data_IF_812660554986
#
_entry.id   IF_812660554986
#
_cell.length_a   1.000
_cell.length_b   1.000
_cell.length_c   1.000
_cell.angle_alpha   90.00
_cell.angle_beta   90.00
_cell.angle_gamma   90.00
#
_symmetry.space_group_name_H-M   'P 1'
#
loop_
_entity.id
_entity.type
_entity.pdbx_description
1 polymer ?
#
# COMPACT_ATOMS: atom_id res chain seq x y z
N UNK A 1 15.74 -24.01 31.48
CA UNK A 1 16.15 -22.69 31.06
C UNK A 1 17.92 -22.02 31.08
N UNK A 2 17.63 -21.99 29.51
CA UNK A 2 19.21 -21.69 28.82
C UNK A 2 19.15 -20.37 28.24
N UNK A 3 19.61 -19.51 29.11
CA UNK A 3 20.65 -18.16 28.78
C UNK A 3 20.94 -18.59 27.41
N UNK A 4 20.00 -18.38 26.17
CA UNK A 4 20.92 -17.89 25.18
C UNK A 4 20.28 -16.29 24.56
N UNK A 5 21.77 -15.55 25.30
CA UNK A 5 21.55 -14.25 25.09
C UNK A 5 20.87 -13.91 23.62
N UNK A 6 20.45 -13.27 23.39
CA UNK A 6 19.78 -13.55 21.92
C UNK A 6 20.89 -12.34 21.24
N UNK A 7 21.80 -13.23 19.98
CA UNK A 7 22.83 -12.34 19.46
C UNK A 7 22.62 -11.27 18.91
N UNK A 8 23.16 -10.09 18.86
CA UNK A 8 23.02 -9.02 18.64
C UNK A 8 23.87 -8.79 17.66
N UNK A 9 23.01 -8.06 15.97
CA UNK A 9 24.51 -6.99 15.01
C UNK A 9 24.13 -5.83 15.07
N UNK A 10 25.42 -5.66 14.87
CA UNK A 10 25.65 -3.80 14.78
C UNK A 10 25.95 -3.67 13.24
N UNK A 11 25.65 -2.20 12.60
CA UNK A 11 25.44 -2.06 11.36
C UNK A 11 25.92 -0.90 11.47
N UNK A 12 26.75 0.10 10.86
CA UNK A 12 27.26 1.37 10.40
C UNK A 12 26.15 1.82 9.34
N UNK A 13 25.48 2.42 9.16
CA UNK A 13 24.55 3.48 7.84
C UNK A 13 25.19 5.05 8.26
N UNK A 14 24.65 5.50 7.01
CA UNK A 14 25.42 6.85 6.63
C UNK A 14 24.60 8.04 7.77
N UNK A 15 23.78 7.37 8.50
CA UNK A 15 22.77 8.55 9.54
C UNK A 15 23.62 8.19 10.91
N UNK A 16 23.85 6.90 11.16
CA UNK A 16 24.31 6.03 12.16
C UNK A 16 24.34 4.88 12.39
N UNK A 17 24.73 4.05 13.70
CA UNK A 17 24.94 2.89 14.23
C UNK A 17 23.42 2.38 14.20
N UNK A 18 23.11 1.07 14.17
CA UNK A 18 21.67 0.56 14.52
C UNK A 18 22.11 -1.00 15.15
N UNK A 19 21.40 -1.53 16.10
CA UNK A 19 22.02 -2.23 16.87
C UNK A 19 20.32 -3.55 16.32
N UNK A 20 20.34 -4.77 15.81
CA UNK A 20 19.53 -5.58 15.49
C UNK A 20 19.58 -6.83 16.13
N UNK A 21 18.76 -7.72 16.27
CA UNK A 21 19.06 -9.22 16.54
C UNK A 21 19.10 -10.45 15.73
N UNK A 22 19.60 -11.53 16.16
CA UNK A 22 19.67 -12.72 15.18
C UNK A 22 18.06 -13.45 15.89
N UNK A 23 17.62 -13.91 14.69
CA UNK A 23 16.40 -14.68 14.59
C UNK A 23 16.73 -15.87 13.52
N UNK A 24 17.55 -16.95 14.48
CA UNK A 24 17.06 -18.72 13.23
C UNK A 24 18.02 -18.38 12.34
N UNK A 25 19.30 -17.63 12.30
CA UNK A 25 20.05 -17.02 11.56
C UNK A 25 19.60 -16.61 10.44
N UNK A 26 19.16 -15.66 10.76
CA UNK A 26 18.95 -14.23 10.07
C UNK A 26 18.73 -12.84 10.66
N UNK A 27 19.35 -12.10 10.50
CA UNK A 27 20.23 -10.96 10.78
C UNK A 27 18.72 -9.64 10.82
N UNK A 28 18.21 -9.28 11.63
CA UNK A 28 17.08 -8.83 11.68
C UNK A 28 16.75 -7.26 12.33
N UNK A 29 16.92 -6.52 11.16
CA UNK A 29 16.62 -4.57 11.83
C UNK A 29 15.76 -4.37 11.76
N UNK A 30 14.66 -3.60 12.94
CA UNK A 30 13.34 -3.27 12.89
C UNK A 30 12.94 -1.81 13.46
N UNK A 31 11.76 -0.60 12.80
CA UNK A 31 11.84 0.38 13.12
C UNK A 31 13.10 1.28 12.78
N UNK A 32 14.35 1.24 11.51
CA UNK A 32 15.21 1.75 11.10
C UNK A 32 14.24 3.66 10.27
N UNK A 33 14.19 4.24 10.88
CA UNK A 33 13.97 5.48 9.84
C UNK A 33 14.64 5.95 8.33
N UNK A 34 14.13 5.85 7.64
CA UNK A 34 14.35 6.50 5.99
C UNK A 34 14.25 7.51 5.88
N UNK A 35 13.54 8.49 6.53
CA UNK A 35 12.66 9.75 6.36
C UNK A 35 12.86 10.42 7.72
N UNK A 36 12.86 11.92 7.83
CA UNK A 36 12.93 12.67 9.18
C UNK A 36 11.05 12.19 9.54
N UNK A 37 10.66 12.51 10.74
CA UNK A 37 8.92 12.46 10.86
C UNK A 37 8.16 13.41 10.27
N UNK A 38 7.49 13.38 9.53
CA UNK A 38 6.94 13.92 9.04
C UNK A 38 5.41 14.67 10.05
N UNK A 39 5.91 15.35 10.76
CA UNK A 39 5.13 15.91 12.08
C UNK A 39 5.14 17.44 11.77
N UNK A 40 4.09 18.05 12.03
CA UNK A 40 3.45 19.68 11.99
C UNK A 40 3.41 20.28 10.57
N UNK A 41 4.60 21.18 10.56
CA UNK A 41 5.11 21.77 8.87
C UNK A 41 5.41 20.71 8.41
N UNK A 42 5.60 19.31 8.55
CA UNK A 42 6.52 18.23 7.18
C UNK A 42 4.93 17.54 7.41
N UNK A 43 3.62 17.43 8.11
CA UNK A 43 2.95 16.60 8.01
C UNK A 43 2.40 16.27 6.57
N UNK A 44 2.35 17.36 5.74
CA UNK A 44 1.56 16.68 4.16
C UNK A 44 3.04 17.69 3.31
N UNK A 45 4.06 17.73 3.89
CA UNK A 45 5.30 18.18 2.58
C UNK A 45 5.94 16.51 2.22
N UNK A 46 6.46 16.46 1.31
CA UNK A 46 7.54 15.52 0.69
C UNK A 46 9.02 15.26 1.83
N UNK A 47 8.65 13.92 1.88
CA UNK A 47 10.11 13.32 2.64
C UNK A 47 10.93 13.95 2.88
N UNK A 48 11.65 14.93 4.27
CA UNK A 48 12.82 14.93 4.34
C UNK A 48 13.89 13.62 4.90
N UNK A 49 15.51 13.62 4.43
CA UNK A 49 16.37 12.74 5.05
C UNK A 49 15.88 12.48 6.56
N UNK A 50 16.27 11.46 7.05
CA UNK A 50 16.35 11.11 8.51
C UNK A 50 17.82 12.57 8.91
N UNK A 51 17.40 12.86 10.15
CA UNK A 51 18.90 13.89 11.18
C UNK A 51 19.87 12.34 10.92
N UNK A 52 20.76 12.77 10.71
CA UNK A 52 22.06 11.67 11.44
C UNK A 52 22.03 11.42 13.15
N UNK A 53 22.62 10.63 13.70
CA UNK A 53 22.44 10.18 15.29
C UNK A 53 23.70 9.52 15.41
N UNK A 54 23.93 10.15 16.85
CA UNK A 54 25.19 9.74 17.75
C UNK A 54 24.73 8.44 18.69
N UNK A 55 25.98 7.41 18.53
CA UNK A 55 25.53 6.48 19.53
C UNK A 55 25.00 5.32 18.55
N UNK A 56 24.39 4.38 19.26
CA UNK A 56 23.45 3.11 18.59
C UNK A 56 22.49 3.05 18.75
N UNK A 57 21.57 2.97 17.75
CA UNK A 57 19.84 2.93 17.79
C UNK A 57 19.63 1.21 17.95
N UNK A 58 18.63 1.29 19.09
CA UNK A 58 18.01 -0.09 19.14
C UNK A 58 17.05 -0.01 17.81
N UNK A 59 16.96 -0.88 17.15
CA UNK A 59 16.50 -1.47 15.77
C UNK A 59 16.47 -3.15 15.88
N UNK A 60 16.01 -3.78 17.38
CA UNK A 60 15.21 -4.64 17.88
C UNK A 60 13.64 -5.04 17.83
N UNK A 61 13.52 -3.78 17.73
CA UNK A 61 11.80 -3.72 17.45
C UNK A 61 11.16 -3.03 16.63
N UNK A 62 9.95 -3.39 16.54
CA UNK A 62 9.12 -2.51 14.62
C UNK A 62 9.12 -1.13 15.50
N UNK A 63 9.50 -0.28 14.35
CA UNK A 63 8.88 1.17 14.90
C UNK A 63 7.05 1.12 14.54
N UNK A 64 7.00 2.86 14.87
CA UNK A 64 5.62 2.69 15.01
C UNK A 64 4.31 2.36 13.66
N UNK A 65 3.23 2.05 13.65
CA UNK A 65 2.54 1.90 12.48
C UNK A 65 2.21 3.29 11.98
N UNK A 66 1.66 4.08 10.50
CA UNK A 66 0.82 5.38 10.57
C UNK A 66 -0.09 5.28 10.77
N UNK A 67 -1.03 6.25 11.26
CA UNK A 67 -2.18 6.42 11.62
C UNK A 67 -2.89 6.13 11.06
N UNK A 68 -4.23 4.90 11.37
CA UNK A 68 -5.00 4.48 10.44
C UNK A 68 -6.34 3.81 11.19
N UNK A 69 -7.44 3.75 10.77
CA UNK A 69 -8.90 3.16 11.45
C UNK A 69 -8.09 2.03 12.10
N UNK A 70 -8.64 1.87 13.41
CA UNK A 70 -8.64 0.60 14.58
C UNK A 70 -10.00 0.18 14.40
N UNK A 71 -10.08 -0.81 14.38
CA UNK A 71 -11.73 -1.40 14.24
C UNK A 71 -12.16 -1.75 12.74
N UNK A 72 -13.05 -2.58 12.21
CA UNK A 72 -13.01 -3.09 10.93
C UNK A 72 -13.95 -2.54 10.14
N UNK A 73 -14.02 -2.46 9.22
CA UNK A 73 -15.44 -2.07 7.87
C UNK A 73 -16.25 -2.86 8.23
N UNK A 74 -16.12 -3.83 9.20
CA UNK A 74 -17.53 -4.96 9.65
C UNK A 74 -19.07 -3.55 10.31
N UNK A 75 -19.73 -3.34 9.61
CA UNK A 75 -20.74 -3.17 9.92
C UNK A 75 -22.11 -4.34 10.16
N UNK A 76 -21.44 -5.19 11.51
CA UNK A 76 -21.92 -6.75 11.28
C UNK A 76 -20.78 -8.08 11.66
N UNK A 77 -20.97 -9.05 12.09
CA UNK A 77 -19.97 -10.34 12.32
C UNK A 77 -19.35 -10.90 11.14
N UNK A 78 -18.38 -9.77 10.12
CA UNK A 78 -18.30 -10.17 9.12
C UNK A 78 -16.13 -10.21 9.75
N UNK A 79 -15.71 -11.00 8.60
CA UNK A 79 -14.19 -10.74 8.81
C UNK A 79 -13.77 -9.22 8.77
N UNK A 80 -12.70 -8.80 9.96
CA UNK A 80 -12.16 -8.06 10.84
C UNK A 80 -10.77 -7.91 9.30
N UNK A 81 -10.77 -6.96 8.42
CA UNK A 81 -10.40 -6.43 7.16
C UNK A 81 -8.64 -5.74 8.04
N UNK A 82 -9.07 -4.79 8.95
CA UNK A 82 -8.24 -4.07 9.61
C UNK A 82 -7.55 -4.73 10.86
N UNK A 83 -7.91 -5.77 11.14
CA UNK A 83 -7.66 -6.85 12.13
C UNK A 83 -6.74 -8.09 11.50
N UNK A 84 -6.91 -7.94 10.64
CA UNK A 84 -6.10 -8.99 9.35
C UNK A 84 -4.78 -8.37 8.95
N UNK A 85 -5.28 -6.89 8.27
CA UNK A 85 -4.37 -6.44 7.78
C UNK A 85 -3.38 -5.09 8.64
N UNK A 86 -4.12 -4.55 9.45
CA UNK A 86 -4.06 -3.53 10.18
C UNK A 86 -2.78 -3.50 10.87
N UNK A 87 -2.33 -2.74 11.73
CA UNK A 87 -0.86 -2.60 12.70
C UNK A 87 -1.19 -3.75 13.65
N UNK A 88 -2.25 -4.46 14.44
CA UNK A 88 -1.89 -5.07 15.38
C UNK A 88 -2.15 -4.46 16.65
N UNK A 89 -1.29 -4.96 17.50
CA UNK A 89 -0.28 -4.22 18.85
C UNK A 89 0.22 -3.16 18.28
N UNK A 90 0.90 -2.52 17.40
CA UNK A 90 1.53 -2.04 17.47
C UNK A 90 1.19 -0.46 17.62
N UNK A 91 1.79 0.27 18.49
CA UNK A 91 1.80 1.69 18.22
C UNK A 91 1.06 2.55 17.30
N UNK A 92 0.64 3.69 17.13
CA UNK A 92 0.13 4.05 15.71
C UNK A 92 1.08 5.44 15.96
N UNK A 93 1.83 6.35 15.21
CA UNK A 93 2.46 7.96 15.31
C UNK A 93 2.73 8.50 13.32
N UNK A 94 2.89 9.69 13.74
CA UNK A 94 3.38 10.29 12.64
C UNK A 94 4.74 10.40 12.07
N UNK A 95 5.38 10.18 13.27
CA UNK A 95 6.91 9.41 13.43
C UNK A 95 6.72 7.88 12.94
N UNK A 96 6.11 7.13 11.91
CA UNK A 96 6.00 6.38 11.34
C UNK A 96 6.92 5.84 9.98
N UNK A 97 7.57 6.55 9.46
CA UNK A 97 8.33 6.61 8.14
C UNK A 97 8.98 5.98 8.59
N UNK A 98 9.36 4.25 8.53
CA UNK A 98 10.38 3.61 9.13
C UNK A 98 10.35 2.15 8.34
N UNK A 99 11.62 1.41 8.25
CA UNK A 99 11.32 0.22 7.41
C UNK A 99 11.98 -0.68 8.61
N UNK A 100 12.14 -1.64 8.09
CA UNK A 100 12.71 -3.18 8.50
C UNK A 100 13.72 -3.44 7.50
N UNK A 101 14.58 -4.43 8.43
CA UNK A 101 15.93 -5.19 7.31
C UNK A 101 15.69 -6.59 7.80
N UNK A 102 15.45 -7.54 6.78
CA UNK A 102 16.10 -8.93 7.28
C UNK A 102 16.71 -9.63 6.20
N UNK A 103 18.16 -10.02 6.71
CA UNK A 103 19.36 -10.26 5.92
C UNK A 103 19.81 -11.50 6.51
N UNK A 104 20.88 -12.42 5.50
CA UNK A 104 21.24 -13.18 5.71
C UNK A 104 22.56 -13.24 6.58
N UNK A 105 22.71 -14.12 8.09
CA UNK A 105 23.29 -14.00 8.69
C UNK A 105 24.51 -15.30 8.26
N UNK A 106 24.88 -15.69 7.20
CA UNK A 106 25.93 -16.65 6.81
C UNK A 106 26.09 -16.69 5.51
N UNK A 107 26.98 -16.31 4.80
CA UNK A 107 27.00 -16.64 3.01
C UNK A 107 27.61 -15.71 2.62
N UNK A 108 28.35 -15.46 1.85
CA UNK A 108 29.16 -14.14 0.41
C UNK A 108 28.23 -13.44 0.29
N UNK A 109 27.37 -12.87 0.88
CA UNK A 109 27.08 -11.53 -0.31
C UNK A 109 28.12 -11.22 -1.42
N UNK A 110 27.33 -9.70 -2.10
CA UNK A 110 25.94 -9.45 -1.96
C UNK A 110 25.08 -10.11 -2.17
N UNK A 111 24.19 -9.96 -1.35
CA UNK A 111 22.37 -10.76 -1.87
C UNK A 111 21.44 -9.98 -2.16
N UNK A 112 20.97 -10.20 -3.64
CA UNK A 112 19.56 -9.66 -3.77
C UNK A 112 18.69 -8.77 -3.18
N UNK A 113 18.43 -7.91 -3.31
CA UNK A 113 17.11 -6.91 -2.13
C UNK A 113 15.96 -7.08 -2.86
N UNK A 114 15.23 -7.50 -1.75
CA UNK A 114 13.36 -7.64 -2.32
C UNK A 114 12.68 -6.07 -1.22
N UNK A 115 12.43 -5.18 -2.34
CA UNK A 115 11.36 -3.87 -0.93
C UNK A 115 10.45 -4.61 -1.01
N UNK A 116 9.33 -4.51 -0.18
CA UNK A 116 8.00 -5.09 0.08
C UNK A 116 7.11 -3.80 0.49
N UNK A 117 6.24 -3.37 -0.09
CA UNK A 117 4.95 -2.38 -0.27
C UNK A 117 3.91 -3.51 0.17
N UNK A 118 3.07 -2.25 1.32
CA UNK A 118 2.04 -3.38 2.54
C UNK A 118 1.15 -2.96 1.06
N UNK A 119 0.14 -3.60 1.35
CA UNK A 119 -1.77 -3.53 0.67
C UNK A 119 -2.11 -3.11 1.78
N UNK A 120 -3.78 -2.96 1.49
CA UNK A 120 -4.74 -1.87 2.58
C UNK A 120 -4.82 -0.74 1.74
N UNK A 121 -5.66 -0.93 0.87
CA UNK A 121 -6.64 0.12 0.21
C UNK A 121 -5.86 1.99 0.36
N UNK A 122 -4.54 1.63 0.53
CA UNK A 122 -3.69 2.82 1.08
C UNK A 122 -4.08 3.65 2.54
N UNK A 123 -4.97 2.65 3.22
CA UNK A 123 -5.89 3.23 4.64
C UNK A 123 -5.44 2.90 5.29
N UNK A 124 -4.86 1.50 5.38
CA UNK A 124 -4.74 0.66 6.85
C UNK A 124 -3.36 -0.46 6.05
N UNK A 125 -2.64 -0.77 7.22
CA UNK A 125 -1.38 -1.69 7.29
C UNK A 125 -0.23 -1.06 7.45
N UNK A 126 0.93 -1.96 7.49
CA UNK A 126 2.17 -1.33 8.54
C UNK A 126 2.93 -2.69 7.10
N UNK A 127 4.23 -2.17 7.14
CA UNK A 127 5.79 -3.00 6.77
C UNK A 127 6.22 -4.30 7.64
N UNK A 128 5.38 -3.56 9.11
CA UNK A 128 6.44 -4.48 10.22
C UNK A 128 5.35 -5.43 10.68
N UNK A 129 4.04 -5.91 9.97
CA UNK A 129 3.18 -6.68 10.01
C UNK A 129 4.15 -8.33 10.36
N UNK A 130 3.14 -9.14 11.30
CA UNK A 130 4.13 -10.36 11.26
C UNK A 130 3.93 -11.28 9.93
N UNK A 131 2.24 -10.83 8.85
CA UNK A 131 2.42 -11.21 8.14
C UNK A 131 3.30 -10.96 7.06
N UNK A 132 4.26 -10.27 7.22
CA UNK A 132 5.08 -9.77 6.19
C UNK A 132 6.61 -9.71 6.59
N UNK A 133 7.12 -11.04 7.95
CA UNK A 133 8.74 -11.10 8.27
C UNK A 133 8.97 -11.82 6.87
N UNK A 134 9.83 -11.61 7.10
CA UNK A 134 10.92 -11.09 5.48
C UNK A 134 11.93 -12.57 5.96
N UNK A 135 11.56 -13.36 7.29
CA UNK A 135 12.60 -13.96 7.56
C UNK A 135 12.61 -15.51 6.91
N UNK A 136 11.83 -15.43 6.01
CA UNK A 136 11.52 -17.32 5.26
C UNK A 136 12.51 -17.16 3.69
N UNK A 137 12.54 -15.49 2.99
CA UNK A 137 13.14 -15.57 1.65
C UNK A 137 14.54 -15.16 2.58
N UNK A 138 14.77 -14.31 3.46
CA UNK A 138 16.22 -13.90 4.05
C UNK A 138 16.82 -15.70 4.18
N UNK A 139 16.28 -16.26 4.89
CA UNK A 139 17.22 -17.98 4.77
C UNK A 139 17.26 -18.23 3.21
N UNK A 140 17.21 -17.82 2.08
CA UNK A 140 17.21 -18.38 0.72
C UNK A 140 17.95 -17.08 0.00
N UNK A 141 18.71 -16.24 1.08
CA UNK A 141 19.83 -15.63 0.28
C UNK A 141 19.89 -14.70 -0.35
N UNK A 142 18.34 -13.93 0.43
CA UNK A 142 17.86 -12.37 -0.30
C UNK A 142 17.56 -11.81 0.80
N UNK A 143 18.32 -10.29 1.11
CA UNK A 143 17.93 -9.37 1.67
C UNK A 143 16.59 -8.50 1.41
N UNK A 144 15.52 -9.29 2.62
CA UNK A 144 14.32 -8.45 2.23
C UNK A 144 14.14 -6.63 3.07
N UNK A 145 13.28 -5.29 2.76
CA UNK A 145 12.68 -4.69 3.00
C UNK A 145 11.72 -4.79 2.64
N UNK A 146 10.85 -4.48 4.12
CA UNK A 146 9.38 -4.02 4.31
C UNK A 146 9.71 -2.68 4.70
N UNK A 147 8.78 -1.89 4.44
CA UNK A 147 8.51 0.06 4.52
C UNK A 147 7.32 -0.17 5.06
N UNK A 148 7.06 1.14 6.04
CA UNK A 148 5.69 2.03 6.14
C UNK A 148 5.78 3.07 5.10
N UNK A 149 4.69 3.50 4.92
CA UNK A 149 4.39 4.73 4.14
C UNK A 149 3.12 5.25 4.74
N UNK A 150 2.82 6.52 4.77
CA UNK A 150 1.94 7.60 4.79
C UNK A 150 0.49 7.58 4.13
N UNK A 151 -0.33 7.02 5.33
CA UNK A 151 -1.76 6.41 4.66
C UNK A 151 -2.96 7.23 4.76
N UNK A 152 -3.63 7.26 3.57
CA UNK A 152 -5.13 7.92 4.12
C UNK A 152 -5.25 9.16 3.99
N UNK A 153 -5.89 10.19 4.23
CA UNK A 153 -5.35 11.51 3.96
C UNK A 153 -4.08 12.14 4.16
N UNK A 154 -3.27 11.50 5.05
CA UNK A 154 -2.06 11.96 5.55
C UNK A 154 -0.83 11.64 4.10
N UNK A 155 -1.52 10.58 3.84
CA UNK A 155 -0.54 9.97 2.12
C UNK A 155 -1.11 10.61 1.30
N UNK A 156 -2.09 11.02 0.77
CA UNK A 156 -3.27 11.31 -0.18
C UNK A 156 -3.97 12.16 -0.21
N UNK A 157 -3.42 13.06 0.66
CA UNK A 157 -5.05 14.22 0.39
C UNK A 157 -4.74 15.19 -0.98
N UNK A 158 -3.73 15.20 -1.78
CA UNK A 158 -3.87 15.02 -3.34
C UNK A 158 -4.35 16.49 -3.08
N UNK A 159 -4.31 17.65 -2.23
CA UNK A 159 -4.74 19.25 -2.63
C UNK A 159 -3.50 19.72 -2.30
N UNK A 160 -3.08 20.79 -3.57
CA UNK A 160 -1.87 20.84 -4.41
C UNK A 160 -2.01 22.58 -2.94
N UNK A 161 -2.85 23.15 -2.63
CA UNK A 161 -2.99 24.21 -1.56
C UNK A 161 -2.17 24.15 -0.51
N UNK A 162 -2.25 22.76 -0.04
CA UNK A 162 -2.00 22.28 1.03
C UNK A 162 -0.50 22.04 1.14
N UNK A 163 0.20 20.98 -0.15
CA UNK A 163 1.57 20.12 -0.17
C UNK A 163 1.09 19.48 -1.69
N UNK A 164 2.67 18.64 -1.90
CA UNK A 164 2.44 17.90 -3.23
C UNK A 164 1.25 17.06 -2.87
N UNK A 165 1.10 16.42 -4.53
CA UNK A 165 0.15 15.34 -4.14
C UNK A 165 1.28 13.95 -4.15
N UNK A 166 0.49 13.00 -3.72
CA UNK A 166 1.24 11.50 -4.14
C UNK A 166 1.81 11.41 -2.89
N UNK A 167 1.62 12.23 -1.64
CA UNK A 167 3.32 12.26 -0.65
C UNK A 167 3.51 11.12 -0.45
N UNK A 168 2.65 9.48 -0.24
CA UNK A 168 2.75 8.43 0.14
C UNK A 168 3.72 7.88 -0.60
N UNK A 169 3.47 7.72 -1.96
CA UNK A 169 4.47 7.57 -3.20
C UNK A 169 5.63 7.69 -3.24
N UNK A 170 5.79 9.42 -2.26
CA UNK A 170 7.05 10.05 -2.42
C UNK A 170 7.67 9.23 -1.46
N UNK A 171 7.06 8.75 -0.49
CA UNK A 171 7.97 8.12 1.08
C UNK A 171 8.06 6.78 0.53
N UNK A 172 7.41 6.01 0.04
CA UNK A 172 8.35 4.68 -0.92
C UNK A 172 9.41 4.85 -1.95
N UNK A 173 9.39 6.35 -2.64
CA UNK A 173 11.02 6.43 -3.14
C UNK A 173 11.56 6.88 -2.33
N UNK A 174 11.28 7.81 -1.14
CA UNK A 174 12.68 7.95 -0.08
C UNK A 174 13.18 6.80 0.16
N UNK A 175 12.08 5.65 0.79
CA UNK A 175 12.77 4.39 0.95
C UNK A 175 13.25 4.18 0.55
N UNK A 176 12.96 4.44 -1.22
CA UNK A 176 13.84 3.53 -1.65
C UNK A 176 15.58 3.69 -2.01
N UNK A 177 15.24 5.32 -2.10
CA UNK A 177 16.48 5.55 -2.30
C UNK A 177 17.63 5.84 -1.09
N UNK A 178 16.63 5.52 0.66
CA UNK A 178 17.26 5.03 1.48
C UNK A 178 18.19 3.08 1.22
N UNK A 179 17.64 2.52 0.53
CA UNK A 179 18.00 0.99 -0.20
C UNK A 179 18.97 1.36 -0.74
N UNK A 180 19.13 2.09 -1.59
CA UNK A 180 20.15 2.18 -3.02
C UNK A 180 21.17 2.64 -2.03
N UNK A 181 21.43 3.76 -1.11
CA UNK A 181 22.38 4.59 -0.28
C UNK A 181 22.75 3.62 0.73
N UNK A 182 21.85 2.50 1.13
CA UNK A 182 22.22 2.14 2.99
C UNK A 182 22.38 0.76 2.88
N UNK A 183 21.77 -0.17 1.89
CA UNK A 183 21.45 -1.45 2.30
C UNK A 183 22.56 -2.17 1.85
N UNK A 184 23.73 -1.63 1.06
CA UNK A 184 24.94 -2.40 1.34
C UNK A 184 25.62 -2.92 2.43
N UNK A 185 25.14 -1.51 3.45
CA UNK A 185 26.19 -1.64 4.73
C UNK A 185 25.17 -3.38 5.39
N UNK A 186 24.08 -3.82 4.93
CA UNK A 186 23.48 -4.80 5.46
C UNK A 186 23.42 -6.15 4.72
N UNK A 187 24.19 -5.91 3.76
CA UNK A 187 25.01 -7.20 2.96
C UNK A 187 23.99 -7.50 1.49
N UNK A 188 23.08 -6.40 1.66
CA UNK A 188 22.84 -6.38 -0.26
C UNK A 188 22.75 -5.51 -1.15
N UNK A 189 22.51 -6.14 -2.35
CA UNK A 189 23.18 -5.44 -3.52
C UNK A 189 22.14 -3.94 -3.70
N UNK A 190 22.20 -2.89 -3.84
CA UNK A 190 21.47 -2.11 -4.19
C UNK A 190 21.11 -1.87 -5.98
N UNK A 191 22.13 -2.51 -6.81
CA UNK A 191 22.12 -2.98 -7.90
C UNK A 191 20.86 -3.95 -8.79
N UNK A 192 20.84 -4.78 -7.39
CA UNK A 192 19.73 -6.15 -7.82
C UNK A 192 18.39 -5.71 -7.08
N UNK A 193 17.74 -4.78 -6.82
CA UNK A 193 16.75 -4.46 -6.39
C UNK A 193 15.27 -4.88 -6.95
N UNK A 194 14.64 -5.62 -6.46
CA UNK A 194 13.43 -5.83 -6.47
C UNK A 194 12.38 -5.13 -5.91
N UNK A 195 11.90 -4.48 -6.44
CA UNK A 195 10.06 -4.16 -5.48
C UNK A 195 9.07 -5.09 -5.53
N UNK A 196 8.10 -4.92 -4.60
CA UNK A 196 7.20 -6.20 -4.82
C UNK A 196 5.73 -5.69 -3.88
N UNK A 197 4.49 -5.81 -4.11
CA UNK A 197 3.37 -5.39 -3.50
C UNK A 197 2.46 -5.94 -3.75
N UNK A 198 1.63 -6.29 -2.96
CA UNK A 198 0.22 -6.70 -3.12
C UNK A 198 -1.06 -5.54 -3.16
N UNK A 199 -1.84 -5.48 -3.47
CA UNK A 199 -3.08 -5.02 -3.82
C UNK A 199 -2.99 -3.04 -4.03
N UNK A 200 -3.19 -2.43 -2.94
CA UNK A 200 -2.71 -1.00 -3.09
C UNK A 200 -1.35 -0.95 -3.10
N UNK A 201 -0.28 -1.94 -2.26
CA UNK A 201 1.06 -2.28 -2.99
C UNK A 201 1.72 -2.49 -3.93
N UNK A 202 0.71 -3.26 -4.63
CA UNK A 202 0.99 -3.74 -6.28
C UNK A 202 0.54 -2.67 -7.17
N UNK A 203 -0.63 -1.63 -7.06
CA UNK A 203 -0.71 -0.41 -7.24
C UNK A 203 0.64 0.66 -7.21
N UNK A 204 1.05 0.73 -6.16
CA UNK A 204 1.94 1.24 -5.63
C UNK A 204 3.65 0.71 -6.49
N UNK A 205 3.71 -0.09 -6.88
CA UNK A 205 4.67 -0.75 -7.84
C UNK A 205 4.79 -0.56 -8.82
N UNK A 206 3.35 -0.36 -9.74
CA UNK A 206 3.13 0.34 -11.26
C UNK A 206 3.32 1.63 -11.12
N UNK A 207 2.51 2.27 -10.09
CA UNK A 207 2.77 3.42 -10.23
C UNK A 207 4.11 4.36 -10.43
N UNK A 208 5.41 3.23 -9.11
CA UNK A 208 6.29 3.28 -9.17
C UNK A 208 7.28 3.26 -10.17
N UNK A 209 6.65 2.11 -10.91
CA UNK A 209 7.50 2.19 -12.18
C UNK A 209 7.14 3.02 -13.53
N UNK A 210 6.01 3.89 -13.53
CA UNK A 210 5.29 4.64 -14.57
C UNK A 210 6.10 5.97 -13.94
N UNK A 211 6.64 6.03 -12.73
CA UNK A 211 7.38 7.43 -11.97
C UNK A 211 8.79 7.66 -12.76
N UNK A 212 9.17 9.10 -13.08
CA UNK A 212 10.38 9.23 -13.46
C UNK A 212 10.73 9.98 -12.39
N UNK A 213 10.27 9.93 -10.90
CA UNK A 213 10.93 10.07 -9.72
C UNK A 213 11.76 8.27 -9.16
N UNK A 214 11.32 7.61 -9.29
CA UNK A 214 11.72 6.51 -9.31
C UNK A 214 12.85 5.72 -9.94
N UNK A 215 12.73 6.14 -11.05
CA UNK A 215 13.90 6.09 -11.89
C UNK A 215 14.90 5.21 -11.61
N UNK A 216 15.41 3.82 -12.06
CA UNK A 216 17.30 3.56 -11.19
C UNK A 216 16.63 2.98 -10.23
N UNK A 217 15.68 3.30 -9.31
CA UNK A 217 16.31 2.73 -7.49
C UNK A 217 15.71 1.16 -7.94
N UNK A 218 15.34 0.70 -9.00
CA UNK A 218 14.91 -0.87 -8.76
C UNK A 218 14.98 -1.37 -10.75
N UNK A 219 15.15 -2.77 -10.55
CA UNK A 219 15.78 -3.50 -11.93
C UNK A 219 14.03 -4.23 -12.48
N UNK A 220 13.60 -4.94 -11.22
CA UNK A 220 12.40 -5.59 -11.56
C UNK A 220 11.17 -5.45 -10.08
N UNK A 221 10.03 -5.41 -11.15
CA UNK A 221 8.71 -5.04 -9.84
C UNK A 221 7.77 -6.73 -10.14
N UNK A 222 7.42 -6.74 -8.77
CA UNK A 222 6.13 -7.55 -8.75
C UNK A 222 5.05 -6.80 -8.39
N UNK A 223 4.00 -7.02 -9.35
CA UNK A 223 2.61 -6.31 -8.67
C UNK A 223 1.81 -7.73 -8.62
N UNK A 224 1.27 -7.91 -7.17
CA UNK A 224 0.16 -8.76 -7.14
C UNK A 224 -1.35 -8.24 -6.90
N UNK A 225 -2.14 -8.69 -7.65
CA UNK A 225 -3.29 -8.43 -7.42
C UNK A 225 -3.44 -6.96 -7.30
N UNK A 226 -2.86 -6.35 -8.44
CA UNK A 226 -3.37 -4.67 -9.01
C UNK A 226 -4.96 -4.49 -8.85
N UNK A 227 -5.16 -3.50 -8.58
CA UNK A 227 -6.34 -2.61 -9.40
C UNK A 227 -6.11 -1.52 -9.86
N UNK A 228 -7.70 -0.76 -10.77
CA UNK A 228 -7.70 0.48 -11.33
C UNK A 228 -8.66 1.32 -10.28
N UNK A 229 -8.05 1.78 -9.64
CA UNK A 229 -8.92 3.05 -8.85
C UNK A 229 -8.80 4.36 -9.75
N UNK A 230 -9.99 5.19 -9.61
CA UNK A 230 -9.80 6.33 -10.15
C UNK A 230 -8.33 7.24 -9.88
N UNK A 231 -7.66 8.00 -10.58
CA UNK A 231 -6.91 8.49 -10.30
C UNK A 231 -6.78 9.82 -11.08
N UNK A 232 -8.10 10.47 -11.20
CA UNK A 232 -8.00 12.05 -10.99
C UNK A 232 -8.22 12.89 -10.08
N UNK A 233 -7.38 13.96 -10.31
CA UNK A 233 -6.45 14.64 -9.09
C UNK A 233 -7.77 15.49 -8.67
N UNK A 234 -8.84 16.36 -9.49
CA UNK A 234 -9.56 17.20 -9.48
C UNK A 234 -11.05 16.28 -8.25
N UNK A 235 -11.22 15.11 -8.28
CA UNK A 235 -12.33 14.52 -7.68
C UNK A 235 -11.47 14.46 -5.98
N UNK A 236 -10.20 13.46 -5.83
CA UNK A 236 -9.30 13.43 -5.08
C UNK A 236 -9.09 14.75 -4.48
N UNK A 237 -9.33 15.87 -4.90
CA UNK A 237 -8.70 17.37 -4.74
C UNK A 237 -9.99 18.07 -3.75
N UNK A 238 -11.27 17.69 -4.38
CA UNK A 238 -12.42 17.79 -3.47
C UNK A 238 -12.74 17.44 -2.65
N UNK A 239 -12.62 15.73 -2.30
CA UNK A 239 -12.45 15.12 -1.13
C UNK A 239 -11.55 15.35 -0.18
N UNK A 240 -10.81 15.57 -0.29
CA UNK A 240 -9.56 16.44 0.34
C UNK A 240 -9.55 17.71 0.76
N UNK A 241 -10.86 18.30 0.30
CA UNK A 241 -11.75 19.75 1.06
C UNK A 241 -12.39 19.20 1.77
N UNK A 242 -13.86 18.37 1.26
CA UNK A 242 -14.38 18.24 1.89
C UNK A 242 -14.13 17.29 3.28
N UNK A 243 -13.18 16.89 3.54
CA UNK A 243 -12.44 16.41 4.46
C UNK A 243 -11.93 17.87 5.67
N UNK A 244 -11.04 18.52 5.12
CA UNK A 244 -10.93 19.53 5.67
C UNK A 244 -11.85 20.88 5.92
N UNK A 245 -12.63 20.91 5.73
CA UNK A 245 -13.96 21.59 5.91
C UNK A 245 -15.02 21.22 7.15
N UNK A 246 -15.09 19.88 6.88
CA UNK A 246 -16.00 18.91 7.93
C UNK A 246 -15.08 19.07 9.33
N UNK A 247 -13.53 19.12 8.92
CA UNK A 247 -12.19 19.36 10.58
C UNK A 247 -12.57 21.13 10.90
N UNK A 248 -12.91 21.87 9.90
CA UNK A 248 -13.02 23.21 10.65
C UNK A 248 -12.10 23.93 10.12
N UNK A 249 -10.82 23.47 8.85
CA UNK A 249 -9.68 23.88 8.54
C UNK A 249 -9.85 24.69 7.15
N UNK A 250 -11.19 24.70 6.97
CA UNK A 250 -11.22 25.59 5.78
C UNK A 250 -12.21 27.34 6.15
N UNK A 251 -11.66 28.24 5.64
CA UNK A 251 -12.28 29.60 6.15
C UNK A 251 -14.08 29.34 5.31
N UNK A 252 -14.43 31.01 6.21
CA UNK A 252 -16.10 30.98 5.74
C UNK A 252 -15.78 31.42 3.45
N UNK A 253 -14.73 31.99 3.49
CA UNK A 253 -14.49 31.86 1.83
C UNK A 253 -13.87 31.00 0.90
N UNK A 254 -14.02 29.39 2.01
CA UNK A 254 -13.33 28.39 1.11
C UNK A 254 -12.03 28.42 0.83
N UNK A 255 -11.06 28.96 1.85
CA UNK A 255 -9.78 28.97 1.52
C UNK A 255 -9.55 28.42 2.63
N UNK A 256 -8.26 27.23 2.17
CA UNK A 256 -7.62 26.74 3.31
C UNK A 256 -6.42 27.25 4.28
N UNK A 257 -6.91 27.00 6.12
CA UNK A 257 -5.99 27.30 6.91
C UNK A 257 -5.04 26.23 7.26
N UNK A 258 -4.01 26.59 6.86
CA UNK A 258 -2.70 25.92 7.01
C UNK A 258 -2.14 25.89 8.47
N UNK A 259 -2.72 26.83 9.25
CA UNK A 259 -2.46 26.98 10.46
C UNK A 259 -2.87 25.89 11.40
N UNK A 260 -4.46 25.89 11.11
CA UNK A 260 -5.28 25.21 11.15
C UNK A 260 -5.30 23.53 11.31
N UNK A 261 -4.64 23.18 10.26
CA UNK A 261 -4.03 22.19 9.56
C UNK A 261 -2.99 21.60 10.39
N UNK A 262 -2.24 22.38 10.63
CA UNK A 262 -0.87 21.80 11.18
C UNK A 262 -1.47 21.61 13.23
N UNK A 263 -2.69 22.35 12.88
CA UNK A 263 -3.13 21.80 14.64
C UNK A 263 -3.81 20.33 15.16
N UNK A 264 -4.22 19.89 13.86
CA UNK A 264 -5.09 18.90 13.38
C UNK A 264 -4.81 17.81 14.59
N UNK A 265 -5.55 16.96 15.50
CA UNK A 265 -5.05 16.03 15.46
C UNK A 265 -5.46 14.99 14.33
N UNK A 266 -4.23 14.13 14.55
CA UNK A 266 -3.94 13.05 13.47
C UNK A 266 -5.49 11.82 13.50
N UNK A 267 -5.51 11.06 14.62
CA UNK A 267 -6.92 10.60 15.14
C UNK A 267 -8.07 11.12 14.64
N UNK A 268 -8.16 12.46 14.54
CA UNK A 268 -9.09 13.16 14.40
C UNK A 268 -9.35 13.23 12.49
N UNK A 269 -8.19 13.74 11.99
CA UNK A 269 -8.23 13.24 10.31
C UNK A 269 -8.44 11.38 10.47
N UNK A 270 -8.14 10.76 10.84
CA UNK A 270 -8.50 9.09 10.72
C UNK A 270 -9.77 9.14 10.63
N UNK A 271 -10.33 9.59 12.10
CA UNK A 271 -11.93 9.28 12.56
C UNK A 271 -12.96 9.61 10.80
N UNK A 272 -12.51 11.08 10.37
CA UNK A 272 -13.15 11.90 9.89
C UNK A 272 -13.18 11.16 7.92
N UNK A 273 -12.12 10.66 7.92
CA UNK A 273 -11.53 10.42 6.67
C UNK A 273 -12.71 8.57 7.07
N UNK A 274 -12.71 7.66 7.72
CA UNK A 274 -13.28 6.34 7.70
C UNK A 274 -14.99 7.20 7.72
N UNK A 275 -15.34 8.22 8.76
CA UNK A 275 -16.74 8.09 8.38
C UNK A 275 -17.58 8.70 7.03
N UNK A 276 -16.47 9.27 6.46
CA UNK A 276 -16.72 9.47 4.88
C UNK A 276 -16.94 8.39 3.95
N UNK A 277 -15.93 7.74 4.10
CA UNK A 277 -15.87 5.79 3.54
C UNK A 277 -17.19 5.44 4.03
N UNK A 278 -17.43 5.45 4.92
CA UNK A 278 -18.29 4.03 5.63
C UNK A 278 -19.66 5.47 4.72
N UNK A 279 -19.63 5.89 5.21
CA UNK A 279 -21.49 7.02 4.21
C UNK A 279 -20.88 7.03 2.58
N UNK A 280 -20.21 6.96 1.85
CA UNK A 280 -19.71 6.50 0.76
C UNK A 280 -20.44 4.95 0.16
N UNK A 281 -19.56 4.21 1.44
CA UNK A 281 -20.28 2.76 1.23
C UNK A 281 -21.87 2.56 1.07
N UNK A 282 -22.48 3.12 2.58
CA UNK A 282 -23.96 2.96 2.54
C UNK A 282 -24.65 3.60 1.16
N UNK A 283 -24.29 5.04 0.94
CA UNK A 283 -24.82 5.72 -0.32
C UNK A 283 -24.47 5.02 -1.95
N UNK A 284 -24.70 3.68 -2.24
CA UNK A 284 -24.72 2.78 -3.30
C UNK A 284 -23.34 2.78 -3.49
N UNK A 285 -21.89 3.38 -3.13
CA UNK A 285 -20.67 3.22 -3.41
C UNK A 285 -20.17 1.65 -3.08
N UNK A 286 -20.95 1.27 -2.49
CA UNK A 286 -20.37 -0.32 -1.71
C UNK A 286 -19.26 -0.05 -1.43
N UNK A 287 -18.61 -1.71 -1.81
CA UNK A 287 -16.67 -1.83 -1.40
C UNK A 287 -16.27 -1.06 -2.42
N UNK A 288 -16.35 -0.52 -3.72
CA UNK A 288 -15.46 0.25 -4.30
C UNK A 288 -15.20 1.67 -4.13
N UNK A 289 -15.73 2.13 -3.20
CA UNK A 289 -16.10 3.25 -2.60
C UNK A 289 -14.72 3.16 -1.43
N UNK A 290 -14.98 1.93 -0.62
CA UNK A 290 -13.51 1.71 0.49
C UNK A 290 -12.49 1.75 -0.32
N UNK A 291 -12.37 1.36 -1.92
CA UNK A 291 -11.14 1.02 -2.61
C UNK A 291 -10.50 2.25 -3.49
N UNK A 292 -11.62 3.46 -3.28
CA UNK A 292 -11.01 4.44 -4.05
C UNK A 292 -10.55 6.18 -2.40
N UNK A 293 -10.51 7.21 -3.66
CA UNK A 293 -10.56 8.17 -2.38
C UNK A 293 -9.22 8.69 -2.09
N UNK A 294 -8.91 8.08 -1.27
CA UNK A 294 -7.11 8.35 -0.68
C UNK A 294 -6.34 7.01 -1.05
N UNK A 295 -5.92 7.67 -2.42
CA UNK A 295 -4.85 6.77 -3.75
C UNK A 295 -4.44 7.55 -4.33
N UNK A 296 -2.78 6.92 -5.04
CA UNK A 296 -2.42 7.86 -6.25
C UNK A 296 -3.25 8.36 -7.14
N UNK A 297 -3.01 9.87 -7.57
CA UNK A 297 -3.37 10.38 -8.42
C UNK A 297 -2.39 11.20 -9.73
N UNK A 298 -2.89 11.32 -10.71
CA UNK A 298 -2.00 11.55 -11.79
C UNK A 298 -1.76 13.26 -11.52
N UNK A 299 -0.83 13.64 -11.63
CA UNK A 299 -0.73 14.76 -10.60
C UNK A 299 0.64 15.48 -11.87
N UNK A 300 0.69 15.34 -12.94
CA UNK A 300 1.93 15.59 -13.72
C UNK A 300 3.59 15.46 -13.20
N UNK A 301 3.37 15.18 -11.79
CA UNK A 301 4.97 15.32 -11.34
C UNK A 301 5.26 14.00 -10.88
N UNK A 302 4.84 13.81 -10.11
CA UNK A 302 5.19 11.76 -9.43
C UNK A 302 4.72 11.19 -10.61
N UNK A 303 3.09 11.16 -10.78
CA UNK A 303 2.78 10.41 -12.15
C UNK A 303 2.38 11.19 -12.83
N UNK A 304 3.12 11.27 -13.97
CA UNK A 304 2.60 12.09 -15.29
C UNK A 304 1.48 11.77 -16.08
N UNK A 305 1.32 10.60 -16.03
CA UNK A 305 -0.01 9.70 -16.36
C UNK A 305 -0.12 8.57 -16.28
N UNK A 306 -1.42 7.98 -16.50
CA UNK A 306 -1.93 6.67 -15.60
C UNK A 306 -0.88 5.41 -16.34
N UNK A 307 -0.66 4.81 -15.25
CA UNK A 307 0.76 3.75 -15.69
C UNK A 307 0.67 2.54 -16.85
N UNK A 308 -0.96 2.66 -16.94
CA UNK A 308 -1.51 2.11 -18.17
C UNK A 308 -1.00 2.75 -19.34
N UNK A 309 -0.99 3.95 -19.37
CA UNK A 309 -0.77 4.49 -20.45
C UNK A 309 0.88 4.81 -20.95
N UNK A 310 1.60 5.34 -19.47
CA UNK A 310 3.31 5.31 -19.10
C UNK A 310 3.49 3.94 -19.89
N UNK A 311 3.22 2.70 -19.63
CA UNK A 311 3.66 1.39 -20.05
C UNK A 311 3.56 1.29 -21.59
N UNK A 312 2.56 1.43 -21.80
CA UNK A 312 2.30 1.69 -23.26
C UNK A 312 3.08 2.77 -24.17
N UNK A 313 3.14 3.77 -23.58
CA UNK A 313 4.22 4.71 -24.08
C UNK A 313 5.76 4.26 -23.84
N UNK A 314 5.80 3.03 -23.46
CA UNK A 314 7.34 2.40 -23.30
C UNK A 314 8.14 2.57 -21.92
N UNK A 315 7.52 3.63 -20.76
CA UNK A 315 8.40 3.74 -19.68
C UNK A 315 8.52 3.07 -19.43
N UNK A 316 10.05 3.15 -18.62
CA UNK A 316 10.78 1.96 -17.82
C UNK A 316 10.18 0.33 -18.81
N UNK A 317 10.90 0.26 -20.12
CA UNK A 317 10.89 -1.01 -20.70
C UNK A 317 11.92 -2.02 -20.41
N UNK A 318 13.18 -1.38 -19.70
CA UNK A 318 14.22 -1.93 -19.18
C UNK A 318 13.91 -2.63 -17.62
N UNK A 319 12.89 -2.63 -17.03
CA UNK A 319 12.20 -2.88 -16.03
C UNK A 319 11.52 -4.35 -16.03
N UNK A 320 12.21 -5.62 -15.57
CA UNK A 320 11.56 -6.74 -15.50
C UNK A 320 10.38 -6.91 -14.95
N UNK A 321 9.19 -7.04 -15.32
CA UNK A 321 7.97 -7.18 -14.60
C UNK A 321 7.00 -8.92 -14.34
N UNK A 322 6.68 -8.98 -13.03
CA UNK A 322 5.71 -9.86 -12.82
C UNK A 322 4.40 -9.19 -12.47
N UNK A 323 3.28 -9.74 -13.67
CA UNK A 323 2.05 -9.67 -13.00
C UNK A 323 0.87 -10.19 -12.85
N UNK A 324 0.39 -10.70 -11.77
CA UNK A 324 -0.61 -11.72 -11.56
C UNK A 324 -2.20 -11.48 -10.49
N UNK A 325 -3.01 -12.44 -11.17
CA UNK A 325 -3.95 -12.18 -9.76
C UNK A 325 -3.80 -13.75 -9.48
N UNK A 326 -4.79 -13.72 -8.02
CA UNK A 326 -5.47 -14.62 -7.87
C UNK A 326 -6.81 -15.50 -8.53
N UNK A 327 -7.10 -16.81 -8.18
CA UNK A 327 -8.35 -17.06 -9.23
C UNK A 327 -9.85 -15.95 -8.87
N UNK A 328 -9.54 -16.11 -7.37
CA UNK A 328 -10.87 -15.57 -6.81
C UNK A 328 -10.54 -14.75 -5.67
N UNK A 329 -10.27 -13.50 -6.42
CA UNK A 329 -9.45 -12.69 -5.52
C UNK A 329 -11.40 -11.44 -5.14
N UNK A 330 -12.13 -11.75 -5.29
CA UNK A 330 -13.39 -11.02 -5.18
C UNK A 330 -13.78 -12.48 -3.49
N UNK A 331 -13.40 -13.15 -3.24
CA UNK A 331 -13.55 -13.82 -2.19
C UNK A 331 -13.45 -13.54 -0.92
N UNK A 332 -12.16 -12.62 -0.48
CA UNK A 332 -12.11 -12.05 0.62
C UNK A 332 -13.40 -11.38 0.61
N UNK A 333 -13.95 -10.53 -0.48
CA UNK A 333 -14.73 -9.12 -0.16
C UNK A 333 -16.03 -9.91 0.53
N UNK A 334 -16.79 -10.55 -0.79
CA UNK A 334 -17.60 -11.45 -0.29
C UNK A 334 -17.92 -12.12 0.83
N UNK A 335 -16.38 -12.72 1.26
CA UNK A 335 -16.74 -13.57 2.95
C UNK A 335 -16.68 -12.54 3.81
N UNK A 336 -16.95 -11.03 3.55
CA UNK A 336 -16.58 -10.33 4.39
C UNK A 336 -17.99 -9.34 4.80
N UNK A 337 -19.34 -10.06 3.87
CA UNK A 337 -20.59 -9.46 3.52
C UNK A 337 -21.46 -10.52 3.62
N UNK A 338 -21.91 -11.25 5.19
CA UNK A 338 -22.62 -12.27 5.46
C UNK A 338 -23.56 -12.78 4.27
N UNK A 339 -24.43 -11.79 4.59
CA UNK A 339 -25.86 -11.55 3.19
C UNK A 339 -25.51 -11.94 1.83
N UNK A 340 -24.29 -12.14 1.02
CA UNK A 340 -23.98 -12.64 0.15
C UNK A 340 -23.88 -13.98 0.13
N UNK A 341 -23.75 -14.65 1.29
CA UNK A 341 -23.42 -16.04 1.48
C UNK A 341 -25.06 -16.71 1.11
N UNK A 342 -26.01 -16.01 0.97
CA UNK A 342 -27.34 -16.62 0.64
C UNK A 342 -28.01 -16.08 -0.36
N UNK A 343 -27.30 -15.30 -1.48
CA UNK A 343 -27.13 -15.11 -2.30
C UNK A 343 -28.52 -15.73 -3.50
N UNK A 344 -29.53 -15.69 -4.13
CA UNK A 344 -30.61 -16.20 -4.78
C UNK A 344 -30.30 -16.14 -5.87
N UNK A 345 -30.49 -16.70 -6.85
CA UNK A 345 -30.46 -17.09 -8.18
C UNK A 345 -30.77 -15.68 -9.30
N UNK A 346 -32.43 -15.36 -8.22
CA UNK A 346 -33.26 -14.26 -8.76
C UNK A 346 -32.45 -13.01 -8.91
N UNK A 347 -31.72 -12.78 -7.65
CA UNK A 347 -30.52 -11.61 -7.52
C UNK A 347 -29.64 -11.22 -8.33
N UNK A 348 -28.89 -12.54 -8.51
CA UNK A 348 -27.99 -12.24 -9.13
C UNK A 348 -27.34 -11.29 -10.31
N UNK A 349 -28.48 -11.23 -11.52
CA UNK A 349 -28.35 -10.22 -12.92
C UNK A 349 -28.74 -9.11 -12.29
N UNK A 350 -29.44 -8.97 -11.48
CA UNK A 350 -29.18 -7.04 -10.76
C UNK A 350 -28.14 -6.94 -10.16
N UNK A 351 -27.73 -7.71 -9.37
CA UNK A 351 -25.72 -7.34 -8.72
C UNK A 351 -25.18 -7.20 -10.24
N UNK A 352 -25.05 -8.25 -10.36
CA UNK A 352 -24.16 -7.90 -12.05
C UNK A 352 -24.54 -6.45 -12.66
N UNK A 353 -25.83 -6.62 -13.07
CA UNK A 353 -26.12 -4.97 -13.70
C UNK A 353 -25.20 -4.00 -12.90
N UNK A 354 -25.02 -3.98 -12.04
CA UNK A 354 -24.52 -2.56 -11.39
C UNK A 354 -23.34 -2.52 -11.69
N UNK A 355 -22.12 -4.09 -12.21
CA UNK A 355 -21.06 -3.95 -12.69
C UNK A 355 -20.82 -3.82 -13.99
N UNK A 356 -21.99 -4.18 -14.47
CA UNK A 356 -21.65 -4.40 -16.48
C UNK A 356 -22.26 -3.94 -17.07
N UNK A 357 -23.68 -3.25 -17.02
CA UNK A 357 -25.03 -2.70 -17.24
C UNK A 357 -26.09 -3.69 -17.79
N UNK A 358 -26.52 -2.98 -18.86
CA UNK A 358 -27.87 -4.15 -19.40
C UNK A 358 -26.90 -5.40 -19.96
N UNK A 359 -25.65 -5.85 -19.99
CA UNK A 359 -25.16 -6.97 -20.43
C UNK A 359 -25.08 -7.93 -19.31
N UNK A 360 -25.63 -7.91 -18.42
CA UNK A 360 -25.61 -8.76 -17.03
C UNK A 360 -25.95 -9.91 -17.32
N UNK A 361 -26.86 -10.47 -18.12
CA UNK A 361 -27.80 -11.90 -18.47
C UNK A 361 -26.82 -12.37 -19.43
N UNK A 362 -26.03 -12.00 -20.18
CA UNK A 362 -24.72 -13.08 -21.04
C UNK A 362 -23.77 -13.19 -19.93
N UNK A 363 -23.62 -12.36 -19.04
CA UNK A 363 -22.27 -12.86 -17.91
C UNK A 363 -22.69 -14.12 -17.23
N UNK A 364 -23.59 -14.39 -16.63
CA UNK A 364 -24.08 -14.96 -16.14
C UNK A 364 -23.85 -16.56 -16.88
N UNK A 365 -24.34 -16.62 -18.14
CA UNK A 365 -24.12 -17.59 -18.75
C UNK A 365 -22.51 -18.15 -19.45
N UNK A 366 -21.94 -16.85 -19.48
CA UNK A 366 -20.35 -16.92 -19.85
C UNK A 366 -19.86 -17.86 -19.05
N UNK A 367 -20.14 -17.26 -17.93
CA UNK A 367 -18.65 -17.65 -16.31
C UNK A 367 -19.40 -19.20 -16.05
N UNK A 368 -20.59 -19.32 -16.47
CA UNK A 368 -20.98 -21.01 -16.01
C UNK A 368 -20.55 -22.25 -17.41
N UNK A 369 -20.54 -21.28 -18.72
CA UNK A 369 -19.91 -21.86 -19.32
C UNK A 369 -18.48 -22.56 -19.45
N UNK A 370 -17.73 -21.28 -18.91
CA UNK A 370 -16.21 -21.23 -19.26
C UNK A 370 -16.25 -22.33 -17.47
N UNK A 371 -16.26 -22.02 -16.57
CA UNK A 371 -15.88 -22.11 -15.11
C UNK A 371 -16.87 -23.33 -14.53
N UNK A 372 -17.88 -23.65 -15.30
CA UNK A 372 -18.65 -25.21 -14.61
C UNK A 372 -20.55 -24.80 -14.58
N UNK A 373 -21.30 -25.28 -15.14
CA UNK A 373 -22.72 -24.87 -15.44
C UNK A 373 -23.28 -24.95 -14.12
N UNK A 374 -22.65 -25.36 -13.03
CA UNK A 374 -23.08 -25.81 -10.99
C UNK A 374 -22.50 -24.41 -10.47
N UNK A 375 -22.27 -23.77 -10.88
CA UNK A 375 -21.35 -22.80 -10.01
C UNK A 375 -22.76 -22.05 -9.52
N UNK A 376 -22.36 -21.54 -8.38
CA UNK A 376 -23.22 -20.84 -7.09
C UNK A 376 -23.60 -19.77 -7.54
N UNK A 377 -24.45 -19.01 -7.44
CA UNK A 377 -24.74 -17.27 -7.73
C UNK A 377 -23.73 -16.38 -7.03
N UNK A 378 -23.10 -17.06 -5.51
CA UNK A 378 -21.75 -16.06 -5.12
C UNK A 378 -20.83 -16.64 -5.78
N UNK A 379 -20.25 -17.77 -5.98
CA UNK A 379 -19.47 -18.52 -6.98
C UNK A 379 -19.24 -17.39 -8.55
N UNK A 380 -20.51 -16.97 -9.01
CA UNK A 380 -20.52 -16.20 -10.32
C UNK A 380 -20.02 -15.13 -10.07
N UNK A 381 -20.89 -14.34 -8.88
CA UNK A 381 -20.20 -13.00 -8.20
C UNK A 381 -19.14 -12.91 -8.20
N UNK A 382 -18.70 -13.55 -7.33
CA UNK A 382 -17.14 -13.20 -7.18
C UNK A 382 -15.87 -13.87 -8.21
N UNK A 383 -16.21 -14.45 -9.39
CA UNK A 383 -15.89 -14.54 -10.78
C UNK A 383 -15.73 -12.91 -11.51
N UNK A 384 -16.79 -12.42 -11.63
CA UNK A 384 -17.40 -11.34 -12.06
C UNK A 384 -16.61 -10.32 -11.39
N UNK A 385 -16.90 -9.84 -10.42
CA UNK A 385 -16.02 -8.94 -8.99
C UNK A 385 -14.82 -9.29 -9.55
N UNK A 386 -13.83 -10.69 -9.25
CA UNK A 386 -12.30 -10.46 -9.80
C UNK A 386 -12.46 -10.19 -10.79
N UNK A 387 -12.97 -10.10 -11.68
CA UNK A 387 -12.33 -10.09 -13.13
C UNK A 387 -12.54 -8.59 -13.51
N UNK A 388 -13.51 -7.81 -13.11
CA UNK A 388 -13.46 -6.47 -12.96
C UNK A 388 -12.62 -5.57 -12.41
N UNK A 389 -12.49 -6.27 -11.04
CA UNK A 389 -11.38 -5.20 -9.72
C UNK A 389 -9.93 -5.39 -10.50
N UNK A 390 -9.62 -6.82 -10.79
CA UNK A 390 -8.21 -6.95 -10.22
C UNK A 390 -7.90 -7.65 -11.79
N UNK A 391 -8.33 -8.72 -12.74
CA UNK A 391 -7.65 -9.15 -14.03
C UNK A 391 -7.98 -8.78 -14.91
N UNK A 392 -9.00 -7.95 -15.33
CA UNK A 392 -8.64 -6.75 -16.26
C UNK A 392 -7.81 -5.88 -16.47
N UNK A 393 -7.33 -5.30 -15.02
CA UNK A 393 -6.68 -4.55 -15.35
C UNK A 393 -5.15 -4.82 -15.24
N UNK A 394 -4.85 -6.03 -14.55
CA UNK A 394 -3.65 -7.34 -14.35
C UNK A 394 -3.04 -7.59 -16.13
N UNK A 395 -4.11 -7.73 -16.83
CA UNK A 395 -3.99 -8.33 -18.35
C UNK A 395 -3.98 -7.02 -19.22
N UNK A 396 -4.41 -6.04 -19.07
CA UNK A 396 -3.87 -4.69 -20.31
C UNK A 396 -2.49 -4.24 -19.48
N UNK A 397 -2.18 -4.21 -18.25
CA UNK A 397 -0.75 -3.99 -18.22
C UNK A 397 0.23 -4.57 -18.63
N UNK A 398 -0.10 -6.13 -18.64
CA UNK A 398 0.47 -7.18 -18.72
C UNK A 398 0.76 -7.36 -20.34
N UNK A 399 -0.41 -6.67 -21.07
CA UNK A 399 -0.39 -7.11 -22.58
C UNK A 399 0.51 -5.05 -23.08
N UNK A 400 0.40 -4.44 -22.49
CA UNK A 400 0.84 -3.06 -22.71
C UNK A 400 2.76 -2.89 -21.95
N UNK A 401 3.21 -3.91 -21.30
CA UNK A 401 4.68 -4.59 -21.29
C UNK A 401 5.26 -5.16 -22.34
N UNK A 402 4.08 -5.82 -22.92
CA UNK A 402 4.44 -7.21 -23.51
C UNK A 402 4.88 -6.41 -25.33
N UNK A 403 4.39 -5.22 -25.44
CA UNK A 403 4.18 -4.94 -26.68
C UNK A 403 5.22 -3.40 -26.84
#
# INVERSE_FOLDING_TARGET
MTEDGDKTWEVRTGYGDVVGTDRAGVRVFQGIPYAAPPIGERRFAAPARPSPWEGRRDATRPGPACPQPTGGMSAGQGADFAGLFGPGELAMSEDCLRLDVYAPSAGDGPWPVMVWIHGGAFRIGTGSSPLYDGSALARRGVVVVTLNYRLGPLGFLNLPEVGPCNVGLLDQIAALEWVRDEIAAFGGDPDQVTIFGESAGAKSVECLVASPRASGLFRRAIAQSTYDPPMDAAPAADAGRSLLDALGAVDATGRVDRSAIEGLDAGAIIAEMNRQTLQAMGSGGGILAALGGWSPVVDGDVLPQPPLDAFTGGVSSDVGMVIGTTRDEAGLFTAMMPVLASLEESALPGMLALLVGEAAGGFVDTYRESRGAGMAPIDVLVAALTDQMFRQHSLRLAGARAA
#
